data_IF_518040647728
#
_entry.id   IF_518040647728
#
_cell.length_a   1.000
_cell.length_b   1.000
_cell.length_c   1.000
_cell.angle_alpha   90.00
_cell.angle_beta   90.00
_cell.angle_gamma   90.00
#
_symmetry.space_group_name_H-M   'P 1'
#
loop_
_entity.id
_entity.type
_entity.pdbx_description
1 polymer ?
#
# COMPACT_ATOMS: atom_id res chain seq x y z
N UNK A 1 -1.40 -14.55 -30.31
CA UNK A 1 -1.86 -13.34 -28.98
C UNK A 1 -1.39 -13.53 -27.67
N UNK A 2 -0.41 -13.40 -27.58
CA UNK A 2 0.02 -13.53 -25.81
C UNK A 2 0.66 -12.17 -25.65
N UNK A 3 0.93 -11.53 -26.73
CA UNK A 3 1.41 -9.84 -25.62
C UNK A 3 0.47 -9.28 -25.23
N UNK A 4 -0.80 -9.12 -24.97
CA UNK A 4 -1.60 -8.51 -24.27
C UNK A 4 -1.81 -9.45 -22.66
N UNK A 5 -1.30 -10.59 -23.02
CA UNK A 5 -1.20 -11.31 -21.35
C UNK A 5 0.32 -11.11 -20.66
N UNK A 6 1.64 -10.85 -21.47
CA UNK A 6 2.38 -10.59 -21.55
C UNK A 6 2.48 -8.90 -20.54
N UNK A 7 1.63 -7.84 -20.85
CA UNK A 7 1.81 -6.53 -20.91
C UNK A 7 0.57 -6.76 -19.59
N UNK A 8 -0.53 -7.13 -19.39
CA UNK A 8 -1.14 -7.37 -17.73
C UNK A 8 -0.35 -7.56 -16.80
N UNK A 9 0.45 -9.02 -17.18
CA UNK A 9 1.33 -9.41 -16.29
C UNK A 9 2.81 -8.22 -15.97
N UNK A 10 3.44 -7.84 -16.79
CA UNK A 10 4.55 -6.53 -17.03
C UNK A 10 3.21 -5.14 -15.69
N UNK A 11 1.96 -5.10 -15.96
CA UNK A 11 1.32 -3.88 -15.58
C UNK A 11 1.41 -4.16 -14.13
N UNK A 12 0.56 -5.20 -13.89
CA UNK A 12 0.41 -5.10 -12.21
C UNK A 12 1.71 -5.56 -11.52
N UNK A 13 2.90 -6.30 -12.19
CA UNK A 13 4.18 -5.46 -11.67
C UNK A 13 4.90 -4.01 -11.20
N UNK A 14 4.47 -3.83 -12.22
CA UNK A 14 4.81 -2.24 -12.43
C UNK A 14 3.72 -1.48 -11.43
N UNK A 15 2.56 -1.45 -11.40
CA UNK A 15 1.42 -1.21 -10.14
C UNK A 15 2.09 -1.08 -8.51
N UNK A 16 2.58 -2.29 -8.57
CA UNK A 16 3.46 -2.50 -7.15
C UNK A 16 4.62 -2.49 -6.81
N UNK A 17 5.58 -2.20 -7.68
CA UNK A 17 6.98 -1.10 -7.63
C UNK A 17 6.17 0.48 -7.25
N UNK A 18 5.35 0.94 -8.15
CA UNK A 18 5.12 2.35 -8.00
C UNK A 18 4.58 2.60 -6.94
N UNK A 19 3.41 1.54 -6.33
CA UNK A 19 2.71 1.59 -4.73
C UNK A 19 3.93 1.75 -3.48
N UNK A 20 5.23 0.92 -3.75
CA UNK A 20 6.16 0.79 -2.97
C UNK A 20 7.05 2.08 -2.84
N UNK A 21 7.12 2.54 -4.01
CA UNK A 21 8.03 4.36 -4.11
C UNK A 21 7.41 5.45 -3.40
N UNK A 22 5.96 5.43 -3.75
CA UNK A 22 5.10 6.52 -3.28
C UNK A 22 4.56 6.02 -1.77
N UNK A 23 4.81 5.00 -0.96
CA UNK A 23 4.29 4.70 0.33
C UNK A 23 5.64 4.95 1.09
N UNK A 24 7.39 4.60 0.31
CA UNK A 24 8.26 5.14 1.03
C UNK A 24 8.21 6.67 1.13
N UNK A 25 8.29 7.19 0.04
CA UNK A 25 8.12 9.05 0.00
C UNK A 25 7.10 9.66 0.40
N UNK A 26 5.82 9.06 0.91
CA UNK A 26 5.22 9.61 2.20
C UNK A 26 5.18 9.58 3.75
N UNK A 27 6.06 8.42 3.82
CA UNK A 27 6.83 8.01 5.43
C UNK A 27 8.02 8.52 5.63
N UNK A 28 8.73 8.61 4.38
CA UNK A 28 10.05 9.06 4.96
C UNK A 28 10.87 10.05 4.18
N UNK A 29 10.18 11.22 4.11
CA UNK A 29 10.49 12.04 3.15
C UNK A 29 11.41 13.27 3.77
N UNK A 30 12.55 12.70 4.46
CA UNK A 30 13.81 13.38 4.80
C UNK A 30 14.94 12.68 4.14
N UNK A 31 15.34 11.68 3.73
CA UNK A 31 16.85 11.45 3.33
C UNK A 31 16.99 10.23 2.36
N UNK A 32 17.92 10.75 1.18
CA UNK A 32 17.53 9.84 0.44
C UNK A 32 18.18 8.54 0.07
N UNK A 33 19.23 7.97 0.91
CA UNK A 33 19.54 7.25 1.53
C UNK A 33 18.53 5.92 2.07
N UNK A 34 18.18 6.80 3.41
CA UNK A 34 16.98 6.33 4.20
C UNK A 34 15.85 5.89 2.91
N UNK A 35 15.18 6.66 2.29
CA UNK A 35 13.91 6.51 1.37
C UNK A 35 14.66 5.25 0.38
N UNK A 36 15.55 5.39 0.18
CA UNK A 36 16.39 3.87 -1.18
C UNK A 36 15.80 2.66 -0.15
N UNK A 37 16.76 2.75 1.19
CA UNK A 37 16.86 1.45 1.57
C UNK A 37 14.81 1.33 2.32
N UNK A 38 14.89 2.06 2.70
CA UNK A 38 12.99 1.50 3.26
C UNK A 38 12.44 1.11 1.82
N UNK A 39 12.46 2.10 0.95
CA UNK A 39 11.78 1.56 -0.45
C UNK A 39 12.07 0.03 -0.49
N UNK A 40 13.12 -0.30 -0.68
CA UNK A 40 13.77 -1.25 -1.04
C UNK A 40 13.42 -2.38 0.21
N UNK A 41 13.26 -2.25 1.42
CA UNK A 41 12.74 -3.23 2.18
C UNK A 41 10.84 -3.10 1.76
N UNK A 42 10.02 -2.14 1.14
CA UNK A 42 8.59 -2.47 0.91
C UNK A 42 8.64 -3.21 0.35
N UNK A 43 9.69 -3.20 -1.37
CA UNK A 43 9.19 -3.70 -2.20
C UNK A 43 9.38 -5.39 -1.87
N UNK A 44 10.74 -5.84 -0.89
CA UNK A 44 10.96 -7.47 -0.63
C UNK A 44 9.79 -7.69 0.38
N UNK A 45 9.05 -6.90 1.37
CA UNK A 45 8.03 -7.12 2.11
C UNK A 45 6.45 -7.43 1.13
N UNK A 46 6.32 -6.80 -0.09
CA UNK A 46 5.50 -6.95 -0.69
C UNK A 46 5.04 -8.05 -1.59
N UNK A 47 6.21 -8.38 -2.36
CA UNK A 47 6.44 -9.72 -2.68
C UNK A 47 6.79 -11.30 -1.96
N UNK A 48 6.78 -10.85 -0.32
CA UNK A 48 7.17 -12.17 0.61
C UNK A 48 5.64 -11.70 0.74
N UNK A 49 4.60 -11.05 0.87
CA UNK A 49 3.06 -11.28 1.13
C UNK A 49 2.73 -11.62 0.16
N UNK A 50 3.01 -12.16 -0.76
CA UNK A 50 2.08 -12.51 -2.18
C UNK A 50 2.98 -14.11 -2.17
N UNK A 51 3.55 -14.43 -1.57
CA UNK A 51 4.58 -15.46 -1.32
C UNK A 51 3.78 -16.82 0.20
N UNK A 52 3.69 -15.57 0.68
CA UNK A 52 3.00 -16.12 2.52
C UNK A 52 1.30 -16.25 2.80
N UNK A 53 1.04 -15.16 1.80
CA UNK A 53 -0.21 -15.27 1.83
C UNK A 53 -1.35 -15.88 1.35
N UNK A 54 -1.72 -17.40 1.62
CA UNK A 54 -2.75 -18.28 0.68
C UNK A 54 -4.46 -17.26 0.34
N UNK A 55 -4.85 -17.25 -1.11
CA UNK A 55 -5.52 -16.35 -1.47
C UNK A 55 -6.38 -16.42 -0.76
N UNK A 56 -6.94 -15.01 0.56
CA UNK A 56 -7.66 -14.79 0.88
C UNK A 56 -9.30 -13.93 0.43
N UNK A 57 -10.24 -14.51 0.25
CA UNK A 57 -11.61 -14.77 -0.37
C UNK A 57 -11.96 -12.76 -0.35
N UNK A 58 -11.99 -12.30 -1.17
CA UNK A 58 -12.13 -10.59 -1.40
C UNK A 58 -13.67 -10.49 -0.13
N UNK A 59 -14.45 -11.37 0.15
CA UNK A 59 -15.77 -10.26 1.01
C UNK A 59 -14.54 -10.38 2.18
N UNK A 60 -13.74 -11.24 2.77
CA UNK A 60 -13.04 -10.76 4.10
C UNK A 60 -12.26 -9.64 4.07
N UNK A 61 -11.94 -9.34 3.15
CA UNK A 61 -11.06 -8.20 2.62
C UNK A 61 -11.88 -6.88 2.52
N UNK A 62 -13.11 -6.91 2.07
CA UNK A 62 -14.14 -6.00 2.08
C UNK A 62 -14.56 -5.55 3.09
N UNK A 63 -15.52 -6.53 3.81
CA UNK A 63 -15.47 -6.26 5.20
C UNK A 63 -14.59 -5.76 6.27
N UNK A 64 -13.46 -5.86 5.98
CA UNK A 64 -12.38 -5.20 7.50
C UNK A 64 -12.52 -3.95 6.78
N UNK A 65 -12.06 -3.80 5.56
CA UNK A 65 -11.77 -2.35 4.93
C UNK A 65 -13.55 -1.51 5.32
N UNK A 66 -14.87 -2.17 5.14
CA UNK A 66 -15.77 -1.03 5.39
C UNK A 66 -15.74 -0.91 6.85
N UNK A 67 -15.69 -2.24 8.10
CA UNK A 67 -15.58 -2.07 9.53
C UNK A 67 -14.60 -1.84 10.11
N UNK A 68 -13.74 -1.78 9.82
CA UNK A 68 -12.59 -1.19 10.31
C UNK A 68 -11.91 -0.20 9.88
N UNK A 69 -11.15 0.02 8.41
CA UNK A 69 -10.56 0.85 7.87
C UNK A 69 -11.22 2.31 7.66
N UNK A 70 -12.50 2.05 7.21
CA UNK A 70 -13.36 3.53 6.96
C UNK A 70 -13.83 4.42 8.36
N UNK A 71 -14.06 3.55 9.61
CA UNK A 71 -14.66 4.16 10.74
C UNK A 71 -12.81 5.00 11.45
N UNK A 72 -12.17 4.32 11.01
CA UNK A 72 -10.94 5.11 11.59
C UNK A 72 -10.42 5.65 11.24
N UNK A 73 -10.10 6.03 9.71
CA UNK A 73 -9.68 7.31 9.03
C UNK A 73 -10.25 8.25 9.04
N UNK A 74 -12.31 8.27 9.49
CA UNK A 74 -13.24 9.12 9.69
C UNK A 74 -12.49 9.60 11.49
N UNK A 75 -12.67 8.44 11.92
CA UNK A 75 -12.45 9.09 13.82
C UNK A 75 -10.62 10.12 13.49
N UNK A 76 -9.61 10.00 12.79
CA UNK A 76 -8.75 10.48 13.31
C UNK A 76 -8.45 11.39 12.07
N UNK A 77 -9.63 11.69 10.99
CA UNK A 77 -9.83 12.82 10.35
C UNK A 77 -10.26 14.01 11.11
N UNK A 78 -11.25 13.64 12.18
CA UNK A 78 -12.35 14.49 12.81
C UNK A 78 -11.13 14.82 13.97
N UNK A 79 -10.60 14.13 14.71
CA UNK A 79 -9.54 14.55 15.70
C UNK A 79 -8.51 15.19 15.21
N UNK A 80 -7.84 15.20 13.95
CA UNK A 80 -6.66 16.27 13.51
C UNK A 80 -7.82 17.49 13.37
N UNK A 81 -8.81 17.55 13.26
CA UNK A 81 -9.86 18.57 12.72
C UNK A 81 -9.76 19.77 13.90
N UNK A 82 -10.31 18.50 15.40
CA UNK A 82 -10.54 19.38 16.29
C UNK A 82 -9.26 19.68 16.75
N UNK A 83 -8.17 19.19 17.07
CA UNK A 83 -7.02 19.73 17.72
C UNK A 83 -6.28 20.47 16.78
N UNK A 84 -6.74 20.57 15.79
CA UNK A 84 -5.89 21.84 15.16
C UNK A 84 -6.75 23.04 15.17
N UNK A 85 -7.85 23.17 16.05
CA UNK A 85 -8.52 24.30 16.26
C UNK A 85 -8.33 24.94 17.88
N UNK A 86 -7.96 23.48 18.94
CA UNK A 86 -7.39 23.78 20.19
C UNK A 86 -6.21 24.47 19.68
#
# INVERSE_FOLDING_TARGET
GGGLFALLFLAEYSSLLFLSLISGFWFFGGNGIFYAFFSLCLVLLFLFSRGVYPRYRYDLLMMFCWKSVLPFSLCLLVFVLVGSVS
#
